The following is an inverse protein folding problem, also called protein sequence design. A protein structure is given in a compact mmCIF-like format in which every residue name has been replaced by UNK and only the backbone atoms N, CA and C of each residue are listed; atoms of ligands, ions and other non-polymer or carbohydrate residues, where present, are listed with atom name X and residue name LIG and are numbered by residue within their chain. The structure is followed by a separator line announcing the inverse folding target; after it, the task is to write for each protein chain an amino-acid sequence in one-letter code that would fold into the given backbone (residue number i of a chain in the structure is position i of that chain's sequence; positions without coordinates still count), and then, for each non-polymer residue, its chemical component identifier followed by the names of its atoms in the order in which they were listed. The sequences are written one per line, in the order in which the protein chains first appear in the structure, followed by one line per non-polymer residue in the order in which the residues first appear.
data_IF_486211562504
#
_entry.id   IF_486211562504
#
_cell.length_a   1.000
_cell.length_b   1.000
_cell.length_c   1.000
_cell.angle_alpha   90.00
_cell.angle_beta   90.00
_cell.angle_gamma   90.00
#
_symmetry.space_group_name_H-M   'P 1'
#
loop_
_entity.id
_entity.type
_entity.pdbx_description
1 polymer ?
#
# COMPACT_ATOMS: atom_id res chain seq x y z
N UNK A 1 -34.17 40.65 -4.88
CA UNK A 1 -34.54 39.47 -4.95
C UNK A 1 -33.86 38.47 -6.49
N UNK A 2 -32.88 37.71 -5.86
CA UNK A 2 -31.68 37.16 -6.61
C UNK A 2 -30.63 36.08 -5.81
N UNK A 3 -30.75 35.79 -4.61
CA UNK A 3 -30.34 35.06 -3.97
C UNK A 3 -30.40 33.44 -3.43
N UNK A 4 -30.86 32.82 -4.60
CA UNK A 4 -31.30 31.63 -4.60
C UNK A 4 -31.32 30.54 -5.77
N UNK A 5 -29.95 30.33 -6.55
CA UNK A 5 -29.57 29.63 -7.45
C UNK A 5 -27.92 29.47 -7.64
N UNK A 6 -27.43 29.09 -6.45
CA UNK A 6 -26.07 28.95 -6.01
C UNK A 6 -25.79 27.67 -4.75
N UNK A 7 -27.44 26.52 -5.20
CA UNK A 7 -27.20 25.62 -3.90
C UNK A 7 -27.44 24.28 -5.13
N UNK A 8 -27.04 24.14 -6.18
CA UNK A 8 -26.80 23.19 -7.14
C UNK A 8 -25.53 22.94 -7.74
N UNK A 9 -24.60 23.53 -7.44
CA UNK A 9 -23.40 23.61 -8.25
C UNK A 9 -22.46 22.82 -7.45
N UNK A 10 -22.29 22.16 -6.51
CA UNK A 10 -21.49 21.91 -5.87
C UNK A 10 -21.76 19.97 -5.49
N UNK A 11 -21.20 19.58 -7.13
CA UNK A 11 -21.49 17.57 -7.06
C UNK A 11 -20.11 17.51 -5.72
N UNK A 12 -20.60 16.89 -4.99
CA UNK A 12 -19.44 16.93 -4.24
C UNK A 12 -18.68 15.48 -5.10
N UNK A 13 -16.91 16.10 -5.21
CA UNK A 13 -16.10 15.14 -6.02
C UNK A 13 -16.02 14.19 -5.34
N UNK A 14 -16.57 13.25 -6.00
CA UNK A 14 -16.65 11.53 -5.02
C UNK A 14 -15.35 11.31 -5.76
N UNK A 15 -14.24 11.37 -5.01
CA UNK A 15 -12.60 11.27 -5.70
C UNK A 15 -12.72 9.51 -5.63
N UNK A 16 -12.64 9.03 -6.57
CA UNK A 16 -12.61 7.42 -7.10
C UNK A 16 -10.90 7.45 -6.89
N UNK A 17 -10.88 7.43 -5.95
CA UNK A 17 -9.06 7.06 -5.45
C UNK A 17 -8.94 5.90 -5.28
N UNK A 18 -7.56 5.58 -5.43
CA UNK A 18 -7.05 4.48 -5.20
C UNK A 18 -7.48 3.98 -3.17
N UNK A 19 -7.98 3.20 -3.04
CA UNK A 19 -8.64 2.49 -1.67
C UNK A 19 -7.84 1.05 -1.30
N UNK A 20 -7.59 1.36 -0.07
CA UNK A 20 -7.33 0.07 0.20
C UNK A 20 -8.79 -0.60 0.73
N UNK A 21 -8.88 -1.96 0.04
CA UNK A 21 -10.55 -2.45 0.83
C UNK A 21 -10.27 -3.90 1.39
N UNK A 22 -9.21 -4.41 1.48
CA UNK A 22 -8.98 -5.43 2.38
C UNK A 22 -8.00 -5.87 2.85
N UNK A 23 -7.65 -6.67 3.41
CA UNK A 23 -6.26 -7.45 3.81
C UNK A 23 -6.35 -8.18 4.70
N UNK A 24 -5.63 -9.82 4.17
CA UNK A 24 -5.92 -11.04 4.37
C UNK A 24 -4.12 -11.33 5.34
N UNK A 25 -3.96 -11.22 6.38
CA UNK A 25 -2.42 -11.55 6.78
C UNK A 25 -2.95 -12.79 8.11
N UNK A 26 -2.02 -14.11 8.39
CA UNK A 26 -2.47 -14.69 9.64
C UNK A 26 -2.52 -13.97 11.07
N UNK A 27 -2.94 -13.99 12.71
CA UNK A 27 -2.65 -13.58 13.54
C UNK A 27 -1.21 -13.93 14.26
N UNK A 28 -0.84 -14.98 13.77
CA UNK A 28 0.30 -15.80 14.52
C UNK A 28 1.08 -16.46 13.41
N UNK A 29 2.51 -16.77 13.06
CA UNK A 29 3.42 -17.31 12.22
C UNK A 29 3.97 -18.18 13.38
N UNK A 30 4.16 -19.38 13.51
CA UNK A 30 4.63 -20.55 14.53
C UNK A 30 6.51 -20.47 13.68
N UNK A 31 7.45 -20.53 14.66
CA UNK A 31 8.94 -20.24 13.33
C UNK A 31 9.15 -21.82 12.54
N UNK A 32 9.82 -21.59 11.54
CA UNK A 32 9.18 -22.35 10.39
C UNK A 32 8.34 -22.19 9.83
N UNK A 33 7.36 -21.85 10.03
CA UNK A 33 5.48 -21.92 9.32
C UNK A 33 6.06 -20.62 7.86
N UNK A 34 5.39 -20.98 7.28
CA UNK A 34 5.12 -19.66 6.02
C UNK A 34 3.45 -19.42 6.09
N UNK A 35 3.72 -18.22 6.03
CA UNK A 35 2.32 -17.00 5.74
C UNK A 35 2.72 -16.50 4.22
N UNK A 36 1.26 -16.07 3.90
CA UNK A 36 0.93 -15.44 2.70
C UNK A 36 0.35 -14.12 2.88
N UNK A 37 1.24 -12.69 2.63
CA UNK A 37 0.41 -11.93 3.15
C UNK A 37 -0.38 -10.83 2.12
N UNK A 38 -1.76 -10.27 1.94
CA UNK A 38 -2.28 -10.01 0.63
C UNK A 38 -2.92 -8.79 1.24
N UNK A 39 -2.74 -8.15 0.27
CA UNK A 39 -3.24 -6.49 0.61
C UNK A 39 -4.12 -6.31 -0.71
N UNK A 40 -5.61 -6.38 -0.56
CA UNK A 40 -6.46 -5.44 -1.58
C UNK A 40 -6.30 -4.03 -1.91
N UNK A 41 -6.49 -3.62 -2.84
CA UNK A 41 -7.09 -2.61 -3.15
C UNK A 41 -7.96 -2.04 -4.55
N UNK A 42 -8.60 -1.16 -4.25
CA UNK A 42 -9.30 -0.70 -5.85
C UNK A 42 -8.31 0.13 -6.06
N UNK A 43 -8.64 0.39 -8.07
CA UNK A 43 -7.40 1.38 -8.58
C UNK A 43 -8.69 2.28 -8.54
N UNK A 44 -10.25 2.08 -8.62
CA UNK A 44 -10.56 2.76 -10.39
C UNK A 44 -10.36 3.04 -11.32
N UNK A 45 -10.35 4.34 -11.56
CA UNK A 45 -9.17 4.76 -13.04
C UNK A 45 -8.15 5.36 -12.81
N UNK A 46 -7.24 5.00 -11.73
CA UNK A 46 -5.94 5.17 -11.56
C UNK A 46 -4.94 4.38 -11.84
N UNK A 47 -3.60 4.56 -11.81
CA UNK A 47 -2.67 3.34 -12.08
C UNK A 47 -1.94 3.33 -10.46
N UNK A 48 -1.55 2.53 -10.00
CA UNK A 48 -0.43 1.62 -9.13
C UNK A 48 0.95 2.02 -9.32
N UNK A 49 0.81 2.73 -8.30
CA UNK A 49 2.61 3.25 -8.03
C UNK A 49 3.54 2.65 -7.96
N UNK A 50 3.08 1.53 -6.65
CA UNK A 50 3.77 0.77 -6.00
C UNK A 50 3.03 0.43 -4.49
N UNK A 51 3.23 -0.57 -3.58
CA UNK A 51 2.75 -1.28 -2.71
C UNK A 51 3.83 -1.61 -1.92
N UNK A 52 3.91 -1.23 -0.82
CA UNK A 52 4.58 -1.71 0.08
C UNK A 52 4.31 -2.07 1.70
N UNK A 53 5.68 -2.84 2.67
CA UNK A 53 4.86 -3.65 3.33
C UNK A 53 5.85 -2.96 4.35
N UNK A 54 5.20 -2.62 5.71
CA UNK A 54 5.98 -2.60 6.40
C UNK A 54 5.78 -3.14 7.74
N UNK A 55 6.57 -3.24 9.00
CA UNK A 55 6.75 -3.81 9.87
C UNK A 55 7.27 -2.71 11.14
N UNK A 56 6.92 -2.14 12.47
CA UNK A 56 7.64 -1.52 13.39
C UNK A 56 8.08 -0.32 12.76
N UNK A 57 7.28 0.23 11.49
CA UNK A 57 8.23 1.03 10.18
C UNK A 57 9.40 1.11 9.73
N UNK A 58 9.52 -0.48 9.81
CA UNK A 58 10.58 -1.17 8.88
C UNK A 58 10.10 -1.46 7.64
N UNK A 59 10.38 -1.06 5.96
CA UNK A 59 9.69 -1.76 5.10
C UNK A 59 10.71 -3.17 5.07
N UNK A 60 9.77 -3.57 4.77
CA UNK A 60 10.26 -5.26 4.13
C UNK A 60 9.96 -5.80 3.04
N UNK A 61 9.24 -5.20 2.23
CA UNK A 61 8.82 -5.48 0.70
C UNK A 61 7.94 -4.53 0.12
N UNK A 62 8.84 -4.00 -1.04
CA UNK A 62 7.66 -2.95 -2.01
C UNK A 62 7.50 -3.87 -3.31
N UNK A 63 6.79 -3.62 -4.04
CA UNK A 63 6.29 -3.74 -5.61
C UNK A 63 6.22 -2.32 -6.05
N UNK A 64 6.30 -2.51 -7.06
CA UNK A 64 7.01 -1.13 -8.16
C UNK A 64 6.46 -1.51 -9.54
N UNK A 65 4.96 -1.39 -10.22
CA UNK A 65 5.03 -1.97 -11.53
C UNK A 65 5.23 -1.79 -13.00
N UNK A 66 5.94 -0.29 -12.58
CA UNK A 66 6.84 0.54 -13.30
C UNK A 66 7.79 0.49 -13.43
N UNK A 67 8.77 -0.71 -12.65
CA UNK A 67 10.06 -0.63 -12.77
C UNK A 67 11.02 -2.03 -13.12
N UNK A 68 11.76 -2.17 -13.49
CA UNK A 68 12.57 -3.82 -13.29
C UNK A 68 13.83 -3.78 -12.67
N UNK A 69 14.08 -4.73 -11.11
CA UNK A 69 12.88 -5.34 -11.06
C UNK A 69 11.73 -5.04 -10.31
N UNK A 70 10.62 -5.56 -10.77
CA UNK A 70 9.06 -5.18 -9.72
C UNK A 70 9.27 -5.48 -8.68
N UNK A 71 9.65 -6.10 -8.29
CA UNK A 71 9.99 -6.98 -6.91
C UNK A 71 11.15 -6.20 -5.92
N UNK A 72 11.01 -5.90 -4.72
CA UNK A 72 11.99 -5.87 -3.74
C UNK A 72 11.73 -6.40 -2.26
N UNK A 73 12.73 -7.27 -2.21
CA UNK A 73 12.48 -7.59 -0.64
C UNK A 73 13.57 -7.28 0.36
N UNK A 74 13.39 -6.27 1.35
CA UNK A 74 14.33 -5.46 2.54
C UNK A 74 14.43 -6.77 3.58
N UNK A 75 15.73 -6.63 4.20
CA UNK A 75 16.42 -7.57 5.39
C UNK A 75 14.98 -6.95 7.01
N UNK A 76 14.52 -7.71 7.12
CA UNK A 76 13.32 -7.41 8.45
C UNK A 76 13.74 -8.59 9.36
N UNK A 77 13.83 -8.02 10.79
CA UNK A 77 14.26 -8.60 12.06
C UNK A 77 13.21 -10.28 11.81
N UNK A 78 13.58 -11.27 11.96
CA UNK A 78 12.75 -12.55 12.09
C UNK A 78 12.31 -13.01 11.04
N UNK A 79 12.51 -12.34 9.97
CA UNK A 79 11.94 -12.41 9.02
C UNK A 79 12.99 -13.14 7.63
N UNK A 80 11.88 -13.93 7.00
CA UNK A 80 12.65 -14.63 5.45
C UNK A 80 11.31 -14.22 4.57
N UNK A 81 11.82 -13.32 3.57
CA UNK A 81 10.86 -13.03 2.50
C UNK A 81 11.39 -13.81 1.12
N UNK A 82 10.15 -14.66 0.75
CA UNK A 82 9.89 -15.03 -0.29
C UNK A 82 9.44 -14.39 -1.59
N UNK A 83 9.76 -13.96 -2.58
CA UNK A 83 8.99 -13.37 -3.73
C UNK A 83 8.75 -14.79 -5.11
N UNK A 84 7.23 -15.04 -4.57
CA UNK A 84 7.71 -16.27 -6.01
C UNK A 84 6.52 -15.78 -7.10
N UNK A 85 7.42 -15.23 -8.26
CA UNK A 85 6.12 -15.34 -9.09
C UNK A 85 5.32 -14.16 -9.72
N UNK A 86 4.39 -14.22 -9.63
CA UNK A 86 3.39 -13.00 -10.09
C UNK A 86 2.30 -12.20 -8.79
N UNK A 87 2.55 -12.28 -7.59
CA UNK A 87 1.94 -11.62 -6.83
C UNK A 87 2.15 -11.79 -5.95
N UNK A 88 2.51 -13.11 -5.35
CA UNK A 88 2.87 -13.85 -3.71
C UNK A 88 3.75 -13.34 -2.93
N UNK A 89 3.61 -12.91 -1.90
CA UNK A 89 4.80 -12.83 -0.89
C UNK A 89 4.72 -13.62 0.19
N UNK A 90 5.47 -14.64 0.07
CA UNK A 90 5.65 -15.46 1.48
C UNK A 90 6.79 -15.22 2.37
N UNK A 91 6.59 -15.29 3.58
CA UNK A 91 7.29 -14.99 5.05
C UNK A 91 6.97 -15.54 5.61
N UNK A 92 8.49 -16.42 6.05
CA UNK A 92 8.95 -17.30 6.91
C UNK A 92 9.45 -16.60 8.37
N UNK A 93 9.07 -17.47 9.19
CA UNK A 93 9.41 -16.55 10.72
C UNK A 93 10.24 -17.62 11.19
N UNK A 94 11.60 -16.58 11.54
CA UNK A 94 12.13 -17.85 13.05
C UNK A 94 12.09 -17.75 13.95
N UNK A 95 11.08 -17.30 14.74
CA UNK A 95 10.56 -16.99 16.19
C UNK A 95 9.24 -17.11 15.81
N UNK A 96 8.35 -16.98 17.00
CA UNK A 96 6.61 -16.61 16.91
C UNK A 96 6.77 -15.35 16.61
N UNK A 97 5.62 -14.83 15.37
CA UNK A 97 5.44 -13.78 14.74
C UNK A 97 3.94 -13.35 14.79
N UNK A 98 3.88 -11.98 15.78
CA UNK A 98 3.05 -11.12 15.46
C UNK A 98 2.55 -10.47 14.23
N UNK A 99 1.95 -10.85 13.60
CA UNK A 99 1.57 -9.41 12.44
C UNK A 99 0.51 -8.46 12.52
N UNK A 100 0.09 -8.09 13.87
CA UNK A 100 -0.36 -6.66 14.40
C UNK A 100 0.02 -5.63 13.95
N UNK A 101 1.38 -5.26 13.89
CA UNK A 101 1.78 -4.33 13.07
C UNK A 101 2.08 -4.52 11.60
N UNK A 102 2.02 -5.29 10.92
CA UNK A 102 1.79 -4.98 9.40
C UNK A 102 1.12 -4.02 8.90
N UNK A 103 1.63 -3.21 8.21
CA UNK A 103 1.21 -2.03 7.37
C UNK A 103 1.03 -1.94 5.90
N UNK A 104 -0.01 -2.03 4.61
CA UNK A 104 0.50 -2.42 3.27
C UNK A 104 -0.28 -1.36 2.97
N UNK A 105 0.99 0.05 2.56
CA UNK A 105 0.93 1.32 1.91
C UNK A 105 0.67 1.13 0.13
N UNK A 106 -0.65 1.51 -0.39
CA UNK A 106 -0.17 1.38 -1.86
C UNK A 106 -0.23 3.15 -2.02
N UNK A 107 0.45 3.61 -3.06
CA UNK A 107 0.66 4.66 -3.79
C UNK A 107 0.55 5.19 -4.60
N UNK A 108 -0.09 6.19 -4.95
CA UNK A 108 -0.64 7.12 -6.82
C UNK A 108 0.43 7.84 -6.93
N UNK A 109 0.56 8.16 -8.01
CA UNK A 109 2.18 8.72 -9.05
C UNK A 109 1.00 9.89 -9.31
N UNK A 110 0.50 11.37 -8.83
CA UNK A 110 -0.10 12.51 -9.48
C UNK A 110 1.27 12.88 -9.95
N UNK A 111 1.35 12.37 -11.80
CA UNK A 111 1.73 13.23 -13.07
C UNK A 111 1.30 14.29 -13.22
N UNK A 112 1.68 15.78 -12.46
CA UNK A 112 0.83 16.93 -12.53
C UNK A 112 2.04 17.60 -12.91
N UNK A 113 1.95 18.55 -13.67
CA UNK A 113 3.10 19.30 -14.57
C UNK A 113 3.54 20.67 -13.77
N UNK A 114 4.82 20.37 -12.61
CA UNK A 114 5.16 21.91 -12.02
C UNK A 114 6.63 21.12 -12.44
N UNK A 115 7.87 22.09 -11.55
CA UNK A 115 8.99 21.77 -10.89
C UNK A 115 9.41 20.63 -10.17
N UNK A 116 10.73 19.63 -10.82
CA UNK A 116 11.43 18.85 -10.06
C UNK A 116 11.24 18.71 -9.01
N UNK A 117 11.44 19.82 -7.76
CA UNK A 117 11.85 20.31 -6.81
C UNK A 117 10.51 20.15 -5.57
N UNK A 118 9.09 20.90 -6.64
CA UNK A 118 7.88 20.57 -5.72
C UNK A 118 7.73 19.17 -5.69
N UNK A 119 8.13 18.57 -6.96
CA UNK A 119 7.11 17.12 -7.24
C UNK A 119 7.91 15.96 -6.14
N UNK A 120 8.39 16.19 -5.07
CA UNK A 120 8.80 15.39 -4.28
C UNK A 120 8.01 15.57 -2.74
N UNK A 121 7.23 16.61 -2.86
CA UNK A 121 6.55 17.00 -1.61
C UNK A 121 4.92 17.09 -1.91
N UNK A 122 4.46 17.02 -3.37
CA UNK A 122 3.23 17.11 -3.17
C UNK A 122 2.17 15.82 -3.54
N UNK A 123 1.65 15.32 -1.89
CA UNK A 123 0.51 13.93 -1.69
C UNK A 123 0.97 12.85 -2.41
N UNK A 124 1.56 11.97 -1.29
CA UNK A 124 1.34 11.02 -1.46
C UNK A 124 -0.20 10.14 -0.36
N UNK A 125 -1.32 10.04 -1.03
CA UNK A 125 -2.34 9.98 -0.24
C UNK A 125 -1.99 7.89 0.05
N UNK A 126 -1.43 8.26 0.92
CA UNK A 126 -1.54 6.80 1.44
C UNK A 126 -2.50 6.27 2.05
N UNK A 127 -3.35 5.38 1.28
CA UNK A 127 -4.71 4.27 1.76
C UNK A 127 -3.81 3.66 3.02
N UNK A 128 -3.92 3.36 4.14
CA UNK A 128 -3.57 3.09 5.71
C UNK A 128 -4.80 2.29 5.95
N UNK A 129 -4.47 0.91 5.96
CA UNK A 129 -5.44 0.07 6.63
C UNK A 129 -4.25 -0.46 8.07
N UNK A 130 -4.82 -0.45 9.11
CA UNK A 130 -4.10 -0.65 10.49
C UNK A 130 -4.90 -1.68 11.28
N UNK A 131 -4.28 -3.02 11.12
CA UNK A 131 -4.64 -4.03 12.26
C UNK A 131 -5.20 -3.63 13.42
N UNK A 132 -6.55 -3.92 14.46
CA UNK A 132 -6.53 -3.48 15.66
C UNK A 132 -6.06 -4.77 16.43
#
# INVERSE_FOLDING_TARGET
MLRETIWFLVLPVVSLGLKITRFEVPSLVVPGDSAILTCFYDLGKEKLYSVKWYKDQVEFFRFFPSLSPQYMAFPAPGLNIDIHGSFTLTVTSENYYSFESLICLSLRHTYETGPKLLKLLLKMEASVLIVP
#
